data_IF_025688773032
#
_entry.id   IF_025688773032
#
_cell.length_a   1.000
_cell.length_b   1.000
_cell.length_c   1.000
_cell.angle_alpha   90.00
_cell.angle_beta   90.00
_cell.angle_gamma   90.00
#
_symmetry.space_group_name_H-M   'P 1'
#
loop_
_entity.id
_entity.type
_entity.pdbx_description
1 polymer ?
#
# COMPACT_ATOMS: atom_id res chain seq x y z
N UNK A 1 -25.06 9.78 -18.40
CA UNK A 1 -24.42 9.42 -16.56
C UNK A 1 -23.83 8.76 -16.95
N UNK A 2 -22.21 9.11 -16.45
CA UNK A 2 -20.92 7.95 -16.42
C UNK A 2 -20.69 7.40 -15.23
N UNK A 3 -20.91 6.54 -15.02
CA UNK A 3 -20.61 5.41 -13.89
C UNK A 3 -19.22 4.69 -14.22
N UNK A 4 -17.84 4.86 -13.61
CA UNK A 4 -16.90 3.72 -13.44
C UNK A 4 -17.15 2.60 -13.49
N UNK A 5 -16.36 1.85 -13.85
CA UNK A 5 -16.49 0.33 -13.51
C UNK A 5 -16.09 0.37 -11.79
N UNK A 6 -15.95 0.73 -11.27
CA UNK A 6 -15.29 0.23 -9.98
C UNK A 6 -14.95 -0.78 -9.65
N UNK A 7 -13.88 -1.56 -10.47
CA UNK A 7 -13.36 -2.70 -10.30
C UNK A 7 -12.15 -2.56 -9.28
N UNK A 8 -11.40 -3.74 -8.69
CA UNK A 8 -10.54 -3.81 -7.74
C UNK A 8 -8.86 -4.21 -8.42
N UNK A 9 -8.36 -3.56 -7.89
CA UNK A 9 -6.82 -4.53 -7.39
C UNK A 9 -6.52 -4.10 -5.99
N UNK A 10 -6.12 -5.13 -5.58
CA UNK A 10 -5.51 -5.30 -4.15
C UNK A 10 -3.72 -5.61 -3.56
N UNK A 11 -2.89 -4.86 -3.13
CA UNK A 11 -1.68 -5.25 -3.27
C UNK A 11 -1.58 -5.26 -1.36
N UNK A 12 -1.31 -6.62 -1.27
CA UNK A 12 -0.68 -6.97 0.04
C UNK A 12 1.18 -6.87 0.36
N UNK A 13 1.61 -6.08 1.89
CA UNK A 13 2.36 -6.15 2.06
C UNK A 13 3.13 -7.63 3.14
N UNK A 14 3.82 -8.46 2.65
CA UNK A 14 4.35 -9.81 3.42
C UNK A 14 5.58 -9.56 4.10
N UNK A 15 5.17 -9.84 5.49
CA UNK A 15 6.39 -10.11 6.42
C UNK A 15 6.82 -11.58 6.47
N UNK A 16 8.09 -12.06 5.74
CA UNK A 16 8.66 -12.88 5.76
C UNK A 16 9.83 -13.13 7.24
N UNK A 17 9.09 -14.29 7.89
CA UNK A 17 8.99 -14.93 9.15
C UNK A 17 10.06 -16.11 9.36
N UNK A 18 11.13 -15.65 9.94
CA UNK A 18 11.99 -16.91 10.35
C UNK A 18 11.05 -18.15 11.59
N UNK A 19 11.29 -18.97 11.07
CA UNK A 19 10.21 -20.20 11.85
C UNK A 19 10.61 -20.21 12.96
N UNK A 20 12.11 -20.18 13.37
CA UNK A 20 12.88 -20.49 14.68
C UNK A 20 12.76 -19.18 15.33
N UNK A 21 13.09 -18.33 15.08
CA UNK A 21 13.97 -16.90 15.78
C UNK A 21 12.63 -15.84 15.57
N UNK A 22 11.54 -16.34 14.69
CA UNK A 22 10.57 -15.45 14.46
C UNK A 22 10.93 -14.05 13.78
N UNK A 23 12.00 -13.65 13.56
CA UNK A 23 12.54 -12.32 13.24
C UNK A 23 12.19 -12.77 12.41
N UNK A 24 12.24 -11.08 11.32
CA UNK A 24 11.88 -10.57 9.76
C UNK A 24 13.17 -10.70 8.76
N UNK A 25 12.96 -12.36 8.54
CA UNK A 25 14.13 -12.25 7.44
C UNK A 25 14.35 -11.11 6.00
N UNK A 26 12.99 -11.01 5.78
CA UNK A 26 12.35 -9.82 5.07
C UNK A 26 11.24 -9.43 4.73
N UNK A 27 11.31 -9.02 3.79
CA UNK A 27 9.13 -8.00 3.29
C UNK A 27 9.21 -8.69 1.67
N UNK A 28 8.31 -9.29 1.50
CA UNK A 28 7.67 -9.15 0.04
C UNK A 28 6.64 -7.88 -0.64
N UNK A 29 7.23 -6.93 -1.55
CA UNK A 29 5.89 -6.19 -1.73
C UNK A 29 5.94 -5.99 -3.50
N UNK A 30 5.01 -5.81 -3.84
CA UNK A 30 5.44 -5.78 -5.80
C UNK A 30 3.57 -4.57 -5.47
N UNK A 31 4.12 -3.61 -6.47
CA UNK A 31 3.38 -2.48 -6.94
C UNK A 31 3.14 -3.03 -8.27
N UNK A 32 1.85 -2.92 -8.90
CA UNK A 32 0.90 -3.01 -9.79
C UNK A 32 1.76 -2.59 -11.07
N UNK A 33 2.26 -1.80 -10.99
CA UNK A 33 3.69 -0.79 -11.83
C UNK A 33 4.77 -1.32 -12.38
N UNK A 34 5.38 -2.44 -11.18
CA UNK A 34 6.59 -3.52 -11.56
C UNK A 34 6.33 -4.80 -11.49
N UNK A 35 5.96 -5.40 -12.53
CA UNK A 35 6.20 -6.92 -12.40
C UNK A 35 7.39 -8.33 -11.81
N UNK A 36 7.99 -7.23 -10.70
CA UNK A 36 8.93 -7.60 -9.66
C UNK A 36 8.58 -7.45 -8.18
N UNK A 37 8.55 -8.51 -7.80
CA UNK A 37 8.80 -8.30 -6.24
C UNK A 37 10.19 -7.89 -5.09
N UNK A 38 10.01 -6.99 -4.24
CA UNK A 38 11.02 -6.69 -3.80
C UNK A 38 10.54 -6.97 -2.61
N UNK A 39 12.57 -7.87 -2.26
CA UNK A 39 12.75 -7.97 -0.78
C UNK A 39 13.89 -7.04 -0.21
N UNK A 40 13.99 -6.84 0.76
CA UNK A 40 15.57 -6.19 1.75
C UNK A 40 15.83 -7.56 2.84
N UNK A 41 16.78 -7.90 2.70
CA UNK A 41 17.06 -9.23 3.49
C UNK A 41 18.20 -8.89 4.55
N UNK A 42 18.19 -9.88 5.65
CA UNK A 42 18.95 -10.65 6.36
C UNK A 42 18.94 -12.20 6.67
N UNK A 43 19.34 -12.71 4.84
CA UNK A 43 19.62 -14.09 4.81
C UNK A 43 21.13 -14.79 4.76
N UNK A 44 21.56 -15.25 5.53
CA UNK A 44 23.17 -15.80 5.66
C UNK A 44 23.17 -16.76 4.09
N UNK A 45 22.00 -17.09 2.81
CA UNK A 45 22.52 -17.59 2.03
C UNK A 45 21.56 -16.56 1.13
N UNK A 46 22.78 -16.39 -0.15
CA UNK A 46 22.16 -15.82 -1.34
C UNK A 46 20.93 -16.48 -2.37
N UNK A 47 20.74 -17.41 -1.90
CA UNK A 47 19.23 -18.41 -2.27
C UNK A 47 18.10 -17.76 -2.50
N UNK A 48 17.73 -17.08 -1.47
CA UNK A 48 16.52 -16.56 -1.00
C UNK A 48 16.18 -15.40 -1.76
N UNK A 49 17.56 -14.46 -1.62
CA UNK A 49 17.16 -13.37 -2.54
C UNK A 49 16.53 -13.44 -4.20
N UNK A 50 17.31 -14.40 -4.32
CA UNK A 50 17.36 -14.90 -6.05
C UNK A 50 16.71 -15.97 -6.57
N UNK A 51 15.68 -16.58 -5.83
CA UNK A 51 14.74 -17.70 -5.66
C UNK A 51 13.50 -16.65 -5.80
N UNK A 52 13.79 -15.21 -5.34
CA UNK A 52 12.28 -14.27 -5.01
C UNK A 52 12.46 -13.10 -5.68
N UNK A 53 13.84 -13.00 -6.67
CA UNK A 53 14.04 -11.87 -7.21
C UNK A 53 14.07 -12.75 -8.80
N UNK A 54 14.22 -13.70 -9.01
CA UNK A 54 13.87 -14.35 -10.05
C UNK A 54 12.80 -14.61 -10.53
N UNK A 55 11.25 -14.56 -9.48
CA UNK A 55 10.16 -14.07 -9.96
C UNK A 55 8.72 -15.19 -10.62
N UNK A 56 8.15 -15.54 -9.99
CA UNK A 56 6.46 -16.24 -10.35
C UNK A 56 5.38 -15.44 -9.58
N UNK A 57 5.48 -15.05 -8.37
CA UNK A 57 4.61 -14.69 -6.93
C UNK A 57 4.38 -13.53 -7.37
N UNK A 58 2.78 -13.08 -8.13
CA UNK A 58 2.21 -11.90 -7.50
C UNK A 58 1.56 -11.70 -6.23
N UNK A 59 2.20 -10.63 -5.14
CA UNK A 59 1.54 -9.67 -4.35
C UNK A 59 0.34 -9.36 -4.33
N UNK A 60 0.10 -8.63 -5.53
CA UNK A 60 -1.46 -8.16 -6.36
C UNK A 60 -2.39 -9.11 -6.97
N UNK A 61 -3.37 -9.06 -6.63
CA UNK A 61 -4.62 -9.70 -7.76
C UNK A 61 -4.49 -8.87 -8.86
N UNK A 62 -4.51 -9.96 -9.86
CA UNK A 62 -5.30 -9.29 -10.78
C UNK A 62 -6.65 -8.30 -11.06
N UNK A 63 -6.56 -7.58 -12.15
CA UNK A 63 -8.10 -6.97 -11.65
C UNK A 63 -8.99 -7.89 -11.72
N UNK A 64 -9.95 -7.32 -10.50
CA UNK A 64 -11.21 -7.94 -9.95
C UNK A 64 -12.06 -7.23 -10.90
N UNK A 65 -13.10 -8.03 -10.76
CA UNK A 65 -14.78 -7.49 -11.32
C UNK A 65 -15.45 -7.01 -9.91
N UNK A 66 -15.69 -7.68 -8.81
CA UNK A 66 -16.52 -7.34 -7.69
C UNK A 66 -15.35 -7.97 -6.25
N UNK A 67 -16.07 -8.01 -5.44
CA UNK A 67 -15.66 -8.71 -4.39
C UNK A 67 -15.28 -10.07 -4.08
N UNK A 68 -16.07 -10.64 -4.98
CA UNK A 68 -16.29 -11.99 -4.76
C UNK A 68 -15.34 -12.50 -5.74
N UNK A 69 -14.96 -11.82 -6.97
CA UNK A 69 -13.50 -12.02 -7.87
C UNK A 69 -12.35 -11.85 -7.08
N UNK A 70 -12.75 -10.86 -6.32
CA UNK A 70 -11.68 -10.61 -5.38
C UNK A 70 -11.01 -11.14 -4.86
N UNK A 71 -12.12 -12.33 -3.70
CA UNK A 71 -11.65 -13.25 -2.85
C UNK A 71 -10.82 -14.32 -2.82
N UNK A 72 -11.20 -14.98 -4.32
CA UNK A 72 -10.79 -16.01 -5.01
C UNK A 72 -9.06 -15.64 -5.96
N UNK A 73 -9.39 -14.27 -6.15
CA UNK A 73 -7.81 -14.14 -6.58
C UNK A 73 -6.90 -13.89 -5.39
N UNK A 74 -7.16 -13.17 -4.41
CA UNK A 74 -6.73 -12.99 -3.32
C UNK A 74 -6.09 -13.95 -2.67
N UNK A 75 -7.52 -15.33 -2.80
CA UNK A 75 -6.56 -16.40 -1.90
C UNK A 75 -5.84 -17.55 -2.66
N UNK A 76 -5.76 -17.29 -3.65
CA UNK A 76 -4.60 -18.02 -4.53
C UNK A 76 -3.46 -17.39 -4.77
N UNK A 77 -3.56 -16.08 -4.47
CA UNK A 77 -2.35 -15.38 -4.14
C UNK A 77 -1.65 -15.35 -3.24
N UNK A 78 -2.43 -15.43 -1.88
CA UNK A 78 -2.08 -16.12 -0.35
C UNK A 78 -0.89 -17.89 -0.20
N UNK A 79 -2.53 -18.14 -0.68
CA UNK A 79 -1.86 -19.32 -1.21
C UNK A 79 -0.12 -19.53 -1.89
N UNK A 80 -0.52 -19.10 -2.83
CA UNK A 80 1.17 -19.20 -3.73
C UNK A 80 2.53 -18.85 -3.06
N UNK A 81 2.45 -17.57 -2.02
CA UNK A 81 3.01 -17.06 -1.16
C UNK A 81 2.98 -18.08 0.01
N UNK A 82 2.39 -18.87 0.46
CA UNK A 82 2.37 -19.95 1.47
C UNK A 82 3.44 -20.97 1.01
N UNK A 83 2.67 -21.52 0.15
CA UNK A 83 3.83 -22.57 -0.99
C UNK A 83 5.50 -21.97 -1.46
N UNK A 84 5.62 -20.87 -1.77
CA UNK A 84 6.91 -20.26 -1.42
C UNK A 84 7.41 -19.96 0.11
N UNK A 85 6.91 -20.03 1.12
CA UNK A 85 7.05 -20.13 2.32
C UNK A 85 7.57 -21.73 2.99
N UNK A 86 6.86 -22.62 2.33
CA UNK A 86 7.11 -24.10 2.89
C UNK A 86 8.49 -24.76 1.94
N UNK A 87 8.50 -23.93 0.98
CA UNK A 87 9.75 -24.80 -0.23
C UNK A 87 10.78 -23.88 0.12
N UNK A 88 11.11 -22.85 0.37
CA UNK A 88 11.91 -22.32 0.88
C UNK A 88 12.30 -21.71 2.13
N UNK A 89 11.42 -22.71 3.21
CA UNK A 89 11.90 -22.69 4.98
C UNK A 89 11.50 -20.89 5.55
N UNK A 90 10.93 -20.52 4.89
CA UNK A 90 10.06 -19.37 5.82
C UNK A 90 8.61 -19.40 6.16
N UNK A 91 8.23 -18.42 7.09
CA UNK A 91 6.65 -18.32 7.29
C UNK A 91 6.24 -17.10 7.10
N UNK A 92 4.92 -16.57 6.93
CA UNK A 92 4.74 -15.33 6.29
C UNK A 92 3.80 -14.37 7.33
N UNK A 93 3.89 -13.47 7.03
CA UNK A 93 2.74 -12.90 8.45
C UNK A 93 2.05 -11.11 7.74
N UNK A 94 1.12 -10.95 7.98
CA UNK A 94 0.45 -9.75 7.70
C UNK A 94 0.04 -9.02 8.66
N UNK A 95 1.12 -7.75 8.83
CA UNK A 95 0.45 -6.63 9.82
C UNK A 95 1.48 -5.11 9.53
N UNK A 96 0.95 -4.49 10.21
CA UNK A 96 1.25 -3.17 9.83
C UNK A 96 2.67 -3.00 10.18
N UNK A 97 3.30 -3.62 10.92
CA UNK A 97 5.01 -3.59 11.43
C UNK A 97 4.70 -4.58 11.91
N UNK A 98 6.51 -5.55 12.48
CA UNK A 98 6.80 -6.15 12.46
C UNK A 98 6.97 -5.91 14.21
N UNK A 99 6.60 -7.15 15.06
CA UNK A 99 6.54 -6.53 16.54
C UNK A 99 7.90 -6.30 17.17
N UNK A 100 8.83 -6.78 16.71
CA UNK A 100 10.36 -6.78 17.64
C UNK A 100 11.71 -6.71 16.95
N UNK A 101 11.94 -7.14 15.58
CA UNK A 101 12.85 -7.43 14.59
C UNK A 101 13.00 -6.02 14.26
N UNK A 102 14.46 -5.69 14.72
CA UNK A 102 14.91 -4.12 14.68
C UNK A 102 15.32 -3.97 13.19
N UNK A 103 15.49 -2.57 12.77
CA UNK A 103 15.70 -2.02 11.58
C UNK A 103 17.43 -1.78 11.60
N UNK A 104 18.21 -2.06 12.32
CA UNK A 104 19.32 -0.99 12.86
C UNK A 104 20.16 -2.91 12.62
N UNK A 105 21.49 -2.48 11.66
CA UNK A 105 22.06 -3.65 11.23
C UNK A 105 21.71 -4.15 9.93
N UNK A 106 20.38 -3.86 9.43
CA UNK A 106 20.15 -4.26 7.99
C UNK A 106 20.89 -3.73 6.92
N UNK A 107 21.71 -3.77 6.05
CA UNK A 107 22.92 -3.35 5.02
C UNK A 107 21.65 -3.29 3.48
N UNK A 108 21.70 -2.73 2.61
CA UNK A 108 21.06 -2.62 1.61
C UNK A 108 19.37 -2.32 0.73
N UNK A 109 19.29 -1.15 1.12
CA UNK A 109 18.14 -0.18 0.44
C UNK A 109 18.29 -1.08 -0.81
N UNK A 110 17.05 -1.72 -1.32
CA UNK A 110 17.24 -1.77 -2.85
C UNK A 110 17.28 -0.62 -3.62
N UNK A 111 18.18 -0.70 -4.75
CA UNK A 111 18.24 0.48 -5.91
C UNK A 111 17.10 1.48 -5.99
N UNK A 112 15.77 1.31 -6.11
CA UNK A 112 14.80 2.43 -5.91
C UNK A 112 14.53 2.58 -4.38
N UNK A 113 15.03 1.99 -3.75
CA UNK A 113 14.76 2.86 -2.37
C UNK A 113 16.01 3.53 -1.71
N UNK A 114 16.90 3.37 -2.80
CA UNK A 114 18.35 4.06 -2.01
C UNK A 114 18.39 5.61 -2.27
N UNK A 115 17.82 6.02 -3.37
CA UNK A 115 17.61 7.56 -3.45
C UNK A 115 16.43 8.28 -2.15
N UNK A 116 15.67 7.60 -1.83
CA UNK A 116 14.70 7.71 -0.50
C UNK A 116 15.44 7.41 1.10
N UNK A 117 16.60 6.80 0.94
CA UNK A 117 17.39 6.52 2.10
C UNK A 117 18.87 7.58 1.76
N UNK A 118 18.71 8.22 0.48
CA UNK A 118 20.26 9.26 0.33
C UNK A 118 18.93 10.52 0.73
N UNK A 119 18.03 10.98 0.54
CA UNK A 119 17.26 12.16 0.83
C UNK A 119 16.90 12.27 2.46
N UNK A 120 16.02 11.23 2.88
CA UNK A 120 15.56 10.98 3.96
C UNK A 120 16.52 9.92 5.48
N UNK A 121 17.86 9.89 4.83
CA UNK A 121 18.70 9.24 6.15
C UNK A 121 17.94 8.24 6.72
N UNK A 122 18.19 8.84 8.34
CA UNK A 122 17.56 7.59 9.34
C UNK A 122 15.92 7.23 9.35
N UNK A 123 15.52 8.42 8.51
CA UNK A 123 13.57 8.30 8.48
C UNK A 123 13.40 7.07 7.41
N UNK A 124 14.55 7.29 6.59
CA UNK A 124 13.87 6.16 5.13
C UNK A 124 14.32 4.83 6.08
N UNK A 125 15.75 4.86 6.55
CA UNK A 125 16.45 3.52 6.67
C UNK A 125 15.59 2.82 8.33
N UNK A 126 14.78 3.62 8.86
CA UNK A 126 14.24 2.95 10.05
C UNK A 126 12.64 2.36 9.72
N UNK A 127 12.47 2.53 8.38
CA UNK A 127 11.12 2.20 7.75
C UNK A 127 10.68 0.35 7.61
N UNK A 128 10.17 0.06 8.77
CA UNK A 128 9.89 -1.70 8.46
C UNK A 128 7.90 -1.61 8.75
N UNK A 129 7.79 -1.00 7.61
CA UNK A 129 5.54 -0.42 7.38
C UNK A 129 5.58 -1.21 6.29
N UNK A 130 4.34 -1.93 6.64
CA UNK A 130 3.76 -3.00 5.64
C UNK A 130 2.07 -2.34 5.57
N UNK A 131 2.19 -1.86 4.36
CA UNK A 131 0.54 -1.65 3.95
C UNK A 131 -0.57 -2.63 3.04
N UNK A 132 -1.58 -2.08 3.18
CA UNK A 132 -2.75 -2.35 2.43
C UNK A 132 -2.88 -1.78 1.01
N UNK A 133 -2.83 -1.76 -0.24
CA UNK A 133 -3.06 -0.72 -1.60
C UNK A 133 -4.27 -1.60 -1.97
N UNK A 134 -5.06 -0.69 -2.13
CA UNK A 134 -6.80 -0.97 -2.96
C UNK A 134 -6.81 -0.03 -4.25
N UNK A 135 -6.60 -0.41 -5.62
CA UNK A 135 -7.41 -0.02 -6.31
C UNK A 135 -8.69 0.15 -6.90
N UNK A 136 -9.35 1.10 -6.52
CA UNK A 136 -11.07 1.20 -7.47
C UNK A 136 -10.27 1.77 -9.01
N UNK A 137 -11.46 1.43 -9.72
CA UNK A 137 -11.39 2.01 -10.61
C UNK A 137 -12.96 3.18 -11.02
N UNK A 138 -12.04 4.13 -11.42
CA UNK A 138 -12.06 5.87 -11.41
C UNK A 138 -11.55 6.08 -12.92
N UNK A 139 -12.45 5.74 -14.19
CA UNK A 139 -11.88 6.42 -15.24
C UNK A 139 -11.34 7.51 -15.66
N UNK A 140 -12.28 8.70 -15.61
CA UNK A 140 -12.77 9.82 -15.83
C UNK A 140 -11.81 10.32 -14.51
N UNK A 141 -10.76 10.86 -14.80
CA UNK A 141 -9.44 11.51 -14.09
C UNK A 141 -9.76 13.19 -12.90
N UNK A 142 -10.47 13.51 -13.94
CA UNK A 142 -11.57 14.90 -13.03
C UNK A 142 -12.67 14.34 -11.77
N UNK A 143 -13.47 13.10 -12.17
CA UNK A 143 -14.59 12.33 -11.05
C UNK A 143 -13.18 11.63 -10.04
N UNK A 144 -12.46 11.60 -11.17
CA UNK A 144 -11.37 10.65 -9.54
C UNK A 144 -10.64 11.67 -8.72
N UNK A 145 -10.30 12.94 -8.80
CA UNK A 145 -10.19 14.23 -8.16
C UNK A 145 -11.23 14.49 -7.33
N UNK A 146 -12.70 14.66 -7.97
CA UNK A 146 -14.13 15.17 -7.04
C UNK A 146 -14.23 13.68 -6.02
N UNK A 147 -13.96 12.71 -6.10
CA UNK A 147 -13.86 11.58 -5.26
C UNK A 147 -12.94 11.83 -3.93
N UNK A 148 -11.40 11.90 -4.78
CA UNK A 148 -10.19 11.81 -3.86
C UNK A 148 -10.37 13.00 -2.85
N UNK A 149 -11.30 14.26 -3.18
CA UNK A 149 -11.31 15.18 -2.56
C UNK A 149 -12.25 14.91 -1.12
N UNK A 150 -13.22 14.54 -1.50
CA UNK A 150 -14.43 13.96 -0.99
C UNK A 150 -14.16 12.69 0.21
N UNK A 151 -13.68 11.80 -0.22
CA UNK A 151 -13.05 10.72 0.43
C UNK A 151 -12.34 10.75 1.44
N UNK A 152 -11.49 11.83 1.71
CA UNK A 152 -10.25 12.69 3.04
C UNK A 152 -11.10 12.14 4.71
N UNK A 153 -12.46 12.69 4.43
CA UNK A 153 -13.13 12.63 5.63
C UNK A 153 -13.19 11.51 6.15
N UNK A 154 -13.56 10.56 5.03
CA UNK A 154 -13.54 8.94 5.45
C UNK A 154 -12.37 7.67 5.69
N UNK A 155 -11.71 8.58 5.19
CA UNK A 155 -10.14 7.62 5.33
C UNK A 155 -9.83 6.99 6.91
N UNK A 156 -9.79 8.41 7.60
CA UNK A 156 -9.35 7.76 9.33
C UNK A 156 -10.65 6.67 9.63
N UNK A 157 -12.01 6.58 9.59
CA UNK A 157 -12.36 6.35 9.81
C UNK A 157 -12.65 4.59 9.77
N UNK A 158 -12.06 4.21 8.26
CA UNK A 158 -11.71 3.61 7.64
C UNK A 158 -10.92 2.74 7.87
N UNK A 159 -9.39 3.68 7.88
CA UNK A 159 -8.07 3.59 8.76
C UNK A 159 -8.41 2.77 9.89
N UNK A 160 -9.17 3.64 10.69
CA UNK A 160 -9.69 2.44 12.28
C UNK A 160 -9.76 0.82 12.33
N UNK A 161 -10.31 0.99 11.16
CA UNK A 161 -10.62 -0.88 11.14
C UNK A 161 -9.56 -1.70 10.54
N UNK A 162 -8.20 -1.25 10.25
CA UNK A 162 -7.48 -1.79 9.12
C UNK A 162 -6.03 -2.13 10.06
N UNK A 163 -6.47 -1.33 11.70
CA UNK A 163 -4.93 -1.10 12.75
C UNK A 163 -4.25 -2.33 13.40
N UNK A 164 -3.47 -2.84 12.67
CA UNK A 164 -2.68 -4.17 13.10
C UNK A 164 -1.13 -3.67 13.35
N UNK A 165 -0.54 -2.47 14.28
CA UNK A 165 0.61 -2.18 14.05
C UNK A 165 0.94 -1.83 15.80
N UNK A 166 0.38 -2.26 16.94
CA UNK A 166 0.47 -2.15 18.05
C UNK A 166 1.92 -1.95 18.70
N UNK A 167 2.96 -3.01 17.85
CA UNK A 167 4.21 -2.72 18.83
C UNK A 167 5.21 -2.60 17.51
N UNK A 168 6.47 -2.19 18.07
CA UNK A 168 7.74 -1.61 17.62
C UNK A 168 8.87 -2.14 18.32
N UNK A 169 10.06 -2.47 17.72
CA UNK A 169 11.20 -2.84 18.31
C UNK A 169 10.79 -3.54 19.50
N UNK A 170 9.86 -4.36 19.74
CA UNK A 170 9.76 -4.81 20.97
C UNK A 170 9.10 -4.21 22.47
N UNK A 171 8.64 -3.24 21.67
CA UNK A 171 7.79 -2.42 23.02
C UNK A 171 6.29 -2.35 22.16
N UNK A 172 5.60 -2.21 23.48
CA UNK A 172 3.94 -1.61 23.09
C UNK A 172 3.71 -0.59 22.86
N UNK A 173 3.74 0.16 21.76
CA UNK A 173 3.87 1.28 21.97
C UNK A 173 2.79 2.63 22.23
N UNK A 174 1.52 1.44 22.51
CA UNK A 174 0.93 2.50 23.02
C UNK A 174 -0.42 3.18 22.14
N UNK A 175 -0.25 2.69 21.13
CA UNK A 175 -1.08 3.28 19.41
C UNK A 175 -1.50 1.69 18.93
N UNK A 176 -2.61 1.76 18.30
CA UNK A 176 -3.41 0.77 17.86
C UNK A 176 -2.63 0.39 15.66
N UNK A 177 -2.28 1.76 15.31
CA UNK A 177 -1.46 1.94 14.18
C UNK A 177 0.45 2.60 14.70
N UNK A 178 1.24 2.05 14.84
CA UNK A 178 2.71 3.20 14.92
C UNK A 178 2.89 2.64 13.27
N UNK A 179 2.64 1.80 12.48
CA UNK A 179 2.60 2.30 11.13
C UNK A 179 2.66 3.54 10.15
N UNK A 180 1.36 4.25 10.97
CA UNK A 180 1.14 5.36 10.42
C UNK A 180 1.90 6.71 10.93
N UNK A 181 2.58 6.18 11.86
CA UNK A 181 3.76 7.29 12.75
C UNK A 181 4.82 7.10 11.64
N UNK A 182 5.10 6.00 11.32
CA UNK A 182 6.27 5.57 10.81
C UNK A 182 6.47 6.35 9.36
N UNK A 183 5.17 5.73 8.80
CA UNK A 183 4.77 6.91 7.28
C UNK A 183 4.33 7.93 7.02
N UNK A 184 3.84 8.54 8.52
CA UNK A 184 3.96 10.04 8.61
C UNK A 184 5.15 10.78 8.34
N UNK A 185 6.08 10.44 9.30
CA UNK A 185 7.57 11.05 9.28
C UNK A 185 8.58 11.18 7.34
N UNK A 186 7.98 10.84 6.24
CA UNK A 186 8.40 10.76 5.27
C UNK A 186 7.65 11.91 4.66
N UNK A 187 8.36 12.38 3.79
CA UNK A 187 8.00 13.79 2.82
C UNK A 187 6.62 13.27 2.01
N UNK A 188 5.03 14.10 2.34
CA UNK A 188 4.24 14.35 0.82
C UNK A 188 3.74 12.62 1.51
N UNK A 189 3.18 12.14 2.65
CA UNK A 189 2.42 11.42 3.55
C UNK A 189 1.32 12.12 3.65
N UNK A 190 0.34 11.27 4.18
CA UNK A 190 -0.80 11.53 4.67
C UNK A 190 -1.98 11.68 3.79
N UNK A 191 -2.86 12.92 4.46
CA UNK A 191 -4.70 12.87 3.10
C UNK A 191 -3.47 13.81 3.10
N UNK A 192 -4.67 13.33 1.38
CA UNK A 192 -3.89 14.76 0.30
C UNK A 192 -4.62 16.43 0.59
N UNK A 193 -3.79 17.42 0.16
CA UNK A 193 -5.11 18.29 0.48
C UNK A 193 -6.51 18.36 -0.88
N UNK A 194 -6.84 19.47 -0.92
CA UNK A 194 -7.42 19.73 -1.90
C UNK A 194 -6.95 20.02 -3.32
N UNK A 195 -7.62 19.88 -4.33
CA UNK A 195 -6.73 20.32 -5.91
C UNK A 195 -8.58 20.52 -6.66
N UNK A 196 -8.55 21.64 -7.31
CA UNK A 196 -10.46 21.86 -7.62
C UNK A 196 -10.04 21.46 -9.64
N UNK A 197 -9.10 20.41 -10.12
CA UNK A 197 -9.30 19.58 -11.11
C UNK A 197 -8.53 18.91 -11.09
N UNK A 198 -8.04 17.90 -12.06
CA UNK A 198 -7.16 17.12 -12.25
C UNK A 198 -5.98 17.53 -12.81
N UNK A 199 -6.01 18.54 -13.72
CA UNK A 199 -5.15 19.58 -13.93
C UNK A 199 -4.28 19.97 -13.06
N UNK A 200 -4.93 20.77 -11.94
CA UNK A 200 -4.21 21.22 -10.78
C UNK A 200 -3.30 20.06 -10.04
N UNK A 201 -4.26 19.30 -9.59
CA UNK A 201 -2.91 17.80 -9.63
C UNK A 201 -2.05 17.26 -10.36
N UNK A 202 -2.57 17.37 -11.51
CA UNK A 202 -1.00 17.34 -12.23
C UNK A 202 -0.02 18.13 -12.47
N UNK A 203 -0.24 19.30 -12.65
CA UNK A 203 0.63 20.72 -12.20
C UNK A 203 1.68 20.41 -11.22
N UNK A 204 0.50 20.12 -10.17
CA UNK A 204 1.67 19.80 -8.56
C UNK A 204 2.59 19.15 -8.76
N UNK A 205 2.43 17.55 -9.67
CA UNK A 205 2.94 16.77 -9.36
C UNK A 205 4.26 16.83 -10.75
N UNK A 206 3.87 17.28 -11.96
CA UNK A 206 4.80 17.80 -13.16
C UNK A 206 5.92 19.09 -11.81
N UNK A 207 5.34 20.29 -11.44
CA UNK A 207 5.97 21.08 -10.85
C UNK A 207 7.32 20.31 -9.79
N UNK A 208 6.79 19.37 -8.58
CA UNK A 208 7.93 18.47 -8.15
C UNK A 208 9.19 17.58 -8.99
N UNK A 209 8.19 17.75 -10.11
CA UNK A 209 9.65 17.01 -11.09
C UNK A 209 10.33 17.64 -12.03
N UNK A 210 9.68 19.18 -11.80
CA UNK A 210 10.61 20.02 -13.06
C UNK A 210 11.64 20.54 -12.03
N UNK A 211 10.95 20.73 -10.59
CA UNK A 211 12.32 21.22 -9.25
C UNK A 211 13.17 20.37 -9.00
N UNK A 212 13.36 19.33 -9.60
CA UNK A 212 13.85 17.46 -9.19
C UNK A 212 13.16 17.41 -7.47
N UNK A 213 12.33 17.70 -7.12
CA UNK A 213 11.48 17.33 -5.40
C UNK A 213 11.41 16.18 -5.55
N UNK A 214 11.36 15.26 -6.80
CA UNK A 214 10.95 14.16 -6.68
C UNK A 214 11.68 13.22 -7.76
N UNK A 215 11.96 12.51 -7.75
CA UNK A 215 12.89 11.51 -9.20
C UNK A 215 11.35 11.13 -10.20
N UNK A 216 9.99 10.81 -9.41
CA UNK A 216 8.50 10.21 -10.29
C UNK A 216 7.71 10.32 -9.46
N UNK A 217 6.34 10.32 -10.30
CA UNK A 217 5.27 10.72 -9.38
C UNK A 217 4.95 9.33 -8.48
N UNK A 218 5.66 8.36 -8.25
CA UNK A 218 5.19 7.51 -6.94
C UNK A 218 5.78 8.25 -5.82
N UNK A 219 6.74 9.01 -5.53
CA UNK A 219 6.91 9.96 -4.45
C UNK A 219 6.14 10.24 -3.79
N UNK A 220 4.73 11.20 -4.60
CA UNK A 220 3.44 11.76 -4.02
C UNK A 220 2.61 10.55 -2.89
N UNK A 221 3.04 9.91 -1.67
CA UNK A 221 2.78 9.40 -1.03
C UNK A 221 1.62 9.32 -0.42
N UNK A 222 0.11 10.56 -0.82
CA UNK A 222 -0.83 10.32 -0.14
C UNK A 222 -1.38 9.68 0.05
N UNK A 223 -2.34 9.09 0.98
CA UNK A 223 -3.23 7.95 1.30
C UNK A 223 -4.27 7.84 0.46
N UNK A 224 -4.86 8.63 -0.20
CA UNK A 224 -5.40 8.52 -1.43
C UNK A 224 -5.25 9.13 -2.38
N UNK A 225 -5.07 8.58 -3.93
CA UNK A 225 -4.36 9.22 -5.21
C UNK A 225 -4.90 8.90 -6.44
N UNK A 226 -5.38 9.88 -7.64
CA UNK A 226 -5.56 9.03 -8.67
C UNK A 226 -4.21 8.21 -9.43
N UNK A 227 -3.99 7.42 -9.52
CA UNK A 227 -3.06 6.78 -10.23
C UNK A 227 -2.13 7.25 -11.42
N UNK A 228 -0.67 7.43 -11.16
CA UNK A 228 -0.36 7.75 -12.32
C UNK A 228 -0.56 7.45 -14.08
N UNK A 229 -0.68 6.04 -13.98
CA UNK A 229 -0.68 5.26 -15.01
C UNK A 229 -1.91 4.64 -14.95
N UNK A 230 -2.49 3.72 -14.11
CA UNK A 230 -3.88 2.93 -14.06
C UNK A 230 -5.14 4.30 -13.72
N UNK A 231 -6.25 4.00 -14.39
CA UNK A 231 -7.24 4.60 -14.27
C UNK A 231 -7.98 4.29 -12.84
N UNK A 232 -7.45 4.32 -12.33
CA UNK A 232 -7.65 4.11 -10.58
C UNK A 232 -7.72 5.06 -9.55
N UNK A 233 -8.58 5.36 -8.62
CA UNK A 233 -8.28 5.36 -7.18
C UNK A 233 -7.39 4.91 -6.41
N UNK A 234 -6.15 5.20 -6.19
CA UNK A 234 -5.20 4.34 -5.56
C UNK A 234 -5.57 5.04 -3.96
N UNK A 235 -5.60 3.93 -3.06
CA UNK A 235 -6.25 3.96 -1.41
C UNK A 235 -5.00 3.33 -0.83
N UNK A 236 -4.37 3.97 0.18
CA UNK A 236 -3.17 3.27 0.80
C UNK A 236 -2.65 3.65 2.14
N UNK A 237 -3.68 4.13 2.98
CA UNK A 237 -4.30 4.72 4.30
C UNK A 237 -4.00 3.34 5.39
N UNK A 238 -4.20 2.25 4.58
CA UNK A 238 -4.57 0.88 5.66
C UNK A 238 -3.30 0.16 6.05
N UNK A 239 -2.87 -0.50 7.30
CA UNK A 239 -2.00 -1.02 7.59
C UNK A 239 -2.61 -2.57 6.96
N UNK A 240 -1.46 -3.50 6.72
CA UNK A 240 -1.91 -4.54 6.75
C UNK A 240 -2.55 -5.33 7.25
N UNK A 241 -3.13 -5.94 7.13
CA UNK A 241 -4.10 -6.99 7.87
C UNK A 241 -3.33 -8.51 8.00
N UNK A 242 -3.78 -9.16 9.11
CA UNK A 242 -3.61 -10.60 8.81
C UNK A 242 -4.36 -11.68 7.83
N UNK A 243 -5.90 -11.48 8.95
CA UNK A 243 -7.20 -12.28 7.59
C UNK A 243 -7.49 -11.90 6.62
N UNK A 244 -7.64 -12.39 5.48
CA UNK A 244 -8.38 -12.10 4.36
C UNK A 244 -9.42 -11.59 4.42
N UNK A 245 -10.84 -11.93 4.91
CA UNK A 245 -11.66 -11.72 5.52
C UNK A 245 -11.25 -10.21 5.66
N UNK A 246 -10.90 -9.59 6.73
CA UNK A 246 -10.67 -7.97 7.28
C UNK A 246 -10.10 -7.20 5.92
N UNK A 247 -9.31 -7.78 5.19
CA UNK A 247 -8.72 -7.21 4.00
C UNK A 247 -9.68 -7.20 3.31
N UNK A 248 -11.27 -7.87 2.88
CA UNK A 248 -11.68 -8.12 1.86
C UNK A 248 -12.87 -6.95 2.33
N UNK A 249 -13.43 -7.34 3.37
CA UNK A 249 -14.32 -6.13 4.49
C UNK A 249 -13.96 -4.86 3.73
N UNK A 250 -12.79 -4.50 4.36
CA UNK A 250 -12.00 -3.02 4.51
C UNK A 250 -12.22 -2.67 2.83
N UNK A 251 -12.01 -3.72 2.00
CA UNK A 251 -11.64 -3.42 0.70
C UNK A 251 -13.57 -3.04 0.21
N UNK A 252 -14.43 -3.87 0.53
CA UNK A 252 -15.43 -4.01 -0.24
C UNK A 252 -16.35 -2.63 0.36
N UNK A 253 -16.01 -2.08 1.86
CA UNK A 253 -16.19 -0.65 2.39
C UNK A 253 -15.15 0.50 1.53
N UNK A 254 -14.09 0.18 1.41
CA UNK A 254 -13.83 1.35 0.30
C UNK A 254 -13.93 1.20 -1.04
N UNK A 255 -14.66 0.34 -1.78
CA UNK A 255 -15.41 0.12 -3.20
C UNK A 255 -16.57 1.00 -3.07
N UNK A 256 -17.46 1.06 -2.18
CA UNK A 256 -18.70 1.12 -1.75
C UNK A 256 -18.91 2.72 -1.14
N UNK A 257 -17.92 2.98 -0.84
CA UNK A 257 -17.81 4.62 -0.90
C UNK A 257 -17.17 4.69 -1.66
N UNK A 258 -16.51 4.82 -2.28
CA UNK A 258 -15.88 5.08 -4.18
C UNK A 258 -17.27 5.57 -4.87
N UNK A 259 -18.39 3.97 -4.90
CA UNK A 259 -19.32 4.33 -5.42
C UNK A 259 -20.09 5.41 -4.81
N UNK A 260 -20.50 5.27 -3.76
CA UNK A 260 -21.16 6.33 -2.85
C UNK A 260 -20.98 8.01 -3.45
N UNK A 261 -19.27 8.04 -3.00
CA UNK A 261 -19.17 10.04 -3.69
C UNK A 261 -19.69 9.89 -5.20
N UNK A 262 -19.20 8.71 -6.17
CA UNK A 262 -19.87 8.84 -7.35
C UNK A 262 -20.96 9.17 -7.56
N UNK A 263 -22.20 8.56 -6.87
CA UNK A 263 -23.59 8.37 -7.16
C UNK A 263 -23.82 9.70 -6.63
N UNK A 264 -23.38 10.34 -5.68
CA UNK A 264 -23.79 11.89 -4.75
C UNK A 264 -23.13 12.68 -5.68
N UNK A 265 -21.88 12.67 -6.36
CA UNK A 265 -21.54 13.79 -7.89
C UNK A 265 -22.34 13.91 -8.85
N UNK A 266 -23.31 12.53 -9.02
CA UNK A 266 -24.05 12.83 -10.09
C UNK A 266 -25.63 12.91 -10.00
N UNK A 267 -25.97 13.11 -8.92
CA UNK A 267 -27.22 13.55 -8.45
C UNK A 267 -26.85 15.04 -7.94
N UNK A 268 -25.46 15.83 -8.32
CA UNK A 268 -25.37 16.92 -7.78
C UNK A 268 -24.76 17.69 -6.15
N UNK A 269 -24.47 16.06 -5.57
CA UNK A 269 -24.90 15.93 -3.96
C UNK A 269 -23.44 16.41 -3.72
N UNK A 270 -23.03 16.54 -2.45
CA UNK A 270 -21.66 16.13 -1.82
C UNK A 270 -21.90 16.08 -0.51
N UNK A 271 -20.80 14.95 -0.10
CA UNK A 271 -20.65 14.41 1.61
C UNK A 271 -19.99 15.69 2.22
N UNK A 272 -20.56 16.73 2.39
CA UNK A 272 -20.52 17.81 3.37
C UNK A 272 -19.51 18.84 2.38
N UNK A 273 -19.85 20.15 2.83
CA UNK A 273 -18.62 21.06 2.39
C UNK A 273 -18.09 21.71 3.49
#
# INVERSE_FOLDING_TARGET
>A
MYYPSFNIGIEEEYQLIDPETRELLGYATQSMARERMVVNERAPDADLSDVIRAGTVSVGTPVCTDINDAREKLLRVREQMLELGVANGFKIAGAGTHPFSRWEGREEMVAQYRQMAEDAQMIARRILAFGLRIHIGVEDRDLAVDVMNTIRYLLPHIFCLSTSSPFWNGRNTGLKSYRAVLVDSLPRTGIPGAFASYHDYRTYVETLLRTNSIPDPRRVMYDVVPHYRFPTLLIRICDMMPYYRDVLAVTALIQATVAWMVDLRQHNMSFRL
#
